data_IF_415122917344
#
_entry.id   IF_415122917344
#
_cell.length_a   1.000
_cell.length_b   1.000
_cell.length_c   1.000
_cell.angle_alpha   90.00
_cell.angle_beta   90.00
_cell.angle_gamma   90.00
#
_symmetry.space_group_name_H-M   'P 1'
#
loop_
_entity.id
_entity.type
_entity.pdbx_description
1 polymer ?
#
# COMPACT_ATOMS: atom_id res chain seq x y z
N UNK A 1 -13.55 6.29 9.62
CA UNK A 1 -13.52 4.94 9.48
C UNK A 1 -13.58 4.35 8.11
N UNK A 2 -15.26 4.93 8.02
CA UNK A 2 -15.45 4.25 5.85
C UNK A 2 -14.70 5.22 5.31
N UNK A 3 -14.41 6.62 5.25
CA UNK A 3 -13.76 7.75 4.74
C UNK A 3 -12.17 7.13 4.26
N UNK A 4 -11.39 6.60 5.76
CA UNK A 4 -10.03 6.29 5.20
C UNK A 4 -10.38 4.73 4.84
N UNK A 5 -11.02 3.52 4.62
CA UNK A 5 -11.39 2.56 3.99
C UNK A 5 -11.12 2.85 2.39
N UNK A 6 -12.20 3.61 2.49
CA UNK A 6 -12.55 4.36 1.06
C UNK A 6 -11.22 4.88 0.10
N UNK A 7 -10.87 6.16 1.12
CA UNK A 7 -9.50 6.36 0.52
C UNK A 7 -8.00 5.39 0.16
N UNK A 8 -8.03 4.58 0.87
CA UNK A 8 -7.33 3.03 1.02
C UNK A 8 -7.15 2.36 -0.47
N UNK A 9 -8.64 2.84 -0.64
CA UNK A 9 -9.09 1.52 -1.79
C UNK A 9 -8.77 2.01 -2.98
N UNK A 10 -8.78 3.32 -3.21
CA UNK A 10 -9.19 4.35 -4.41
C UNK A 10 -7.66 4.57 -4.53
N UNK A 11 -6.73 5.07 -3.95
CA UNK A 11 -5.35 5.18 -3.70
C UNK A 11 -4.50 3.90 -4.59
N UNK A 12 -5.13 2.45 -3.86
CA UNK A 12 -4.55 1.02 -4.38
C UNK A 12 -4.90 1.15 -5.75
N UNK A 13 -6.12 1.42 -5.94
CA UNK A 13 -6.94 0.90 -7.21
C UNK A 13 -5.85 2.16 -8.36
N UNK A 14 -5.64 3.30 -7.97
CA UNK A 14 -4.75 4.50 -8.58
C UNK A 14 -3.42 4.11 -9.04
N UNK A 15 -2.52 3.18 -7.84
CA UNK A 15 -1.06 2.70 -7.84
C UNK A 15 -1.29 1.24 -9.20
N UNK A 16 -2.68 0.43 -8.89
CA UNK A 16 -2.34 -0.69 -10.04
C UNK A 16 -2.96 -0.29 -11.47
N UNK A 17 -3.26 1.03 -11.25
CA UNK A 17 -3.68 1.64 -12.93
C UNK A 17 -2.43 1.90 -13.71
N UNK A 18 -1.43 2.68 -12.52
CA UNK A 18 -0.27 3.16 -12.92
C UNK A 18 0.84 2.09 -13.05
N UNK A 19 0.35 1.07 -12.39
CA UNK A 19 1.55 0.15 -12.58
C UNK A 19 1.20 -0.94 -13.82
N UNK A 20 -0.02 -0.84 -13.81
CA UNK A 20 -0.41 -2.21 -15.25
C UNK A 20 -0.18 -1.05 -16.34
N UNK A 21 -0.21 0.26 -16.54
CA UNK A 21 0.58 1.27 -17.73
C UNK A 21 1.77 1.37 -17.83
N UNK A 22 2.49 1.04 -16.79
CA UNK A 22 4.18 1.41 -16.47
C UNK A 22 4.48 2.88 -16.82
N UNK A 23 3.51 3.46 -16.26
CA UNK A 23 3.70 5.01 -16.26
C UNK A 23 1.88 5.80 -14.76
N UNK A 24 2.93 6.72 -14.37
CA UNK A 24 2.04 7.45 -13.37
C UNK A 24 1.64 8.39 -13.92
N UNK A 25 0.36 8.14 -14.92
CA UNK A 25 -0.50 9.31 -15.51
C UNK A 25 -1.08 10.21 -14.28
N UNK A 26 -1.54 11.16 -14.02
CA UNK A 26 -1.87 12.04 -13.25
C UNK A 26 -3.61 12.28 -13.65
N UNK A 27 -3.89 12.50 -15.11
CA UNK A 27 -4.83 13.08 -15.40
C UNK A 27 -5.88 11.59 -15.22
N UNK A 28 -5.41 10.49 -15.52
CA UNK A 28 -5.69 9.24 -15.72
C UNK A 28 -6.66 8.79 -14.05
N UNK A 29 -5.40 9.24 -12.94
CA UNK A 29 -5.92 8.80 -11.84
C UNK A 29 -6.65 10.07 -11.09
N UNK A 30 -7.03 11.06 -11.86
CA UNK A 30 -7.75 12.37 -11.45
C UNK A 30 -9.41 11.87 -11.98
N UNK A 31 -9.14 11.32 -13.21
CA UNK A 31 -10.55 10.95 -13.70
C UNK A 31 -11.18 9.64 -13.01
N UNK A 32 -10.01 8.97 -12.42
CA UNK A 32 -11.10 7.44 -12.11
C UNK A 32 -11.23 7.90 -10.29
N UNK A 33 -10.39 8.95 -9.47
CA UNK A 33 -10.77 9.45 -8.26
C UNK A 33 -12.73 10.07 -8.89
N UNK A 34 -12.39 10.47 -9.31
CA UNK A 34 -13.65 11.77 -10.19
C UNK A 34 -14.91 10.69 -10.45
N UNK A 35 -14.71 9.70 -11.33
CA UNK A 35 -15.90 8.37 -11.51
C UNK A 35 -15.82 7.43 -10.00
N UNK A 36 -15.52 7.38 -9.04
CA UNK A 36 -15.31 6.45 -8.08
C UNK A 36 -15.72 7.25 -6.62
N UNK A 37 -16.03 8.40 -6.51
CA UNK A 37 -16.35 9.34 -5.62
C UNK A 37 -16.86 10.25 -5.53
N UNK A 38 -17.68 10.97 -4.79
CA UNK A 38 -18.20 12.62 -5.55
C UNK A 38 -17.37 13.18 -4.15
N UNK A 39 -16.82 12.36 -3.09
CA UNK A 39 -16.62 13.21 -1.89
C UNK A 39 -14.69 13.52 -2.24
N UNK A 40 -14.65 15.40 -1.91
CA UNK A 40 -13.70 15.90 -2.72
C UNK A 40 -12.60 15.81 -1.71
N UNK A 41 -13.02 15.41 -0.42
CA UNK A 41 -11.84 14.88 1.00
C UNK A 41 -10.85 13.63 0.15
N UNK A 42 -11.46 12.77 -0.04
CA UNK A 42 -11.36 11.02 -0.46
C UNK A 42 -10.97 11.48 -1.50
N UNK A 43 -11.10 12.09 -3.01
CA UNK A 43 -10.29 12.45 -3.95
C UNK A 43 -8.90 12.66 -3.48
N UNK A 44 -8.67 13.85 -3.05
CA UNK A 44 -7.56 14.47 -2.99
C UNK A 44 -6.78 13.88 -1.77
N UNK A 45 -7.12 12.92 -0.99
CA UNK A 45 -6.38 12.17 -0.09
C UNK A 45 -6.09 10.70 -0.77
N UNK A 46 -6.72 10.33 -1.80
CA UNK A 46 -6.15 9.19 -2.22
C UNK A 46 -5.13 9.33 -3.37
N UNK A 47 -5.05 10.54 -3.90
CA UNK A 47 -4.02 10.47 -4.94
C UNK A 47 -2.85 10.93 -4.35
N UNK A 48 -2.76 12.02 -3.01
CA UNK A 48 -2.07 12.50 -2.53
C UNK A 48 -0.58 11.21 -1.97
N UNK A 49 -1.61 10.33 -1.15
CA UNK A 49 -1.54 8.39 -0.73
C UNK A 49 -0.99 8.10 -1.61
N UNK A 50 -1.23 7.65 -2.99
CA UNK A 50 -0.96 6.77 -3.78
C UNK A 50 0.34 6.97 -4.47
N UNK A 51 0.40 8.90 -4.69
CA UNK A 51 1.48 9.58 -5.52
C UNK A 51 2.68 9.10 -4.35
N UNK A 52 2.99 9.28 -2.83
CA UNK A 52 3.37 9.40 -1.81
C UNK A 52 3.94 7.93 -2.13
N UNK A 53 3.15 6.81 -2.35
CA UNK A 53 3.66 5.51 -2.09
C UNK A 53 4.71 5.04 -3.09
N UNK A 54 3.84 5.68 -3.96
CA UNK A 54 4.12 4.91 -6.23
C UNK A 54 6.09 5.79 -6.30
N UNK A 55 5.82 6.83 -5.62
CA UNK A 55 7.35 7.61 -4.98
C UNK A 55 8.44 6.82 -4.93
N UNK A 56 8.24 5.59 -3.92
CA UNK A 56 8.83 5.00 -2.44
C UNK A 56 9.06 3.30 -2.86
N UNK A 57 7.98 3.19 -4.04
CA UNK A 57 7.97 1.73 -4.68
C UNK A 57 8.91 0.97 -4.95
N UNK A 58 9.97 1.47 -5.29
CA UNK A 58 11.83 0.34 -5.71
C UNK A 58 12.04 0.06 -4.10
N UNK A 59 12.14 1.18 -3.33
CA UNK A 59 12.94 0.63 -2.49
C UNK A 59 11.93 -0.30 -1.46
N UNK A 60 10.63 -0.15 -1.48
CA UNK A 60 9.15 -1.07 -0.93
C UNK A 60 9.30 -2.14 -1.44
N UNK A 61 9.75 -2.83 -2.68
CA UNK A 61 9.78 -3.31 -3.48
C UNK A 61 10.89 -4.60 -3.56
N UNK A 62 11.81 -3.54 -3.14
CA UNK A 62 13.41 -4.00 -2.58
C UNK A 62 13.20 -4.98 -1.56
N UNK A 63 12.78 -4.04 0.04
CA UNK A 63 12.18 -5.14 1.07
C UNK A 63 11.47 -5.91 0.68
N UNK A 64 10.76 -6.03 -0.01
CA UNK A 64 9.91 -7.07 -0.03
C UNK A 64 10.32 -8.41 -0.56
N UNK A 65 11.23 -8.41 -1.41
CA UNK A 65 11.91 -9.00 -2.05
C UNK A 65 12.82 -10.01 -1.35
N UNK A 66 13.00 -9.12 -0.22
CA UNK A 66 14.42 -9.89 0.53
C UNK A 66 13.45 -10.31 1.67
N UNK A 67 12.17 -9.93 1.86
CA UNK A 67 11.21 -10.97 2.88
C UNK A 67 11.11 -12.29 2.23
N UNK A 68 10.30 -11.89 1.05
CA UNK A 68 9.64 -13.45 0.05
C UNK A 68 10.48 -13.33 -1.19
N UNK A 69 11.37 -13.74 -0.83
CA UNK A 69 12.24 -13.95 -2.05
C UNK A 69 11.64 -14.72 -3.61
N UNK A 70 10.78 -15.86 -2.60
CA UNK A 70 9.70 -16.91 -3.57
C UNK A 70 9.07 -16.58 -3.99
N UNK A 71 8.66 -15.15 -3.40
CA UNK A 71 7.57 -14.24 -4.30
C UNK A 71 8.00 -12.69 -4.86
N UNK A 72 8.80 -12.42 -5.63
CA UNK A 72 9.31 -10.83 -5.41
C UNK A 72 8.35 -10.64 -6.08
N UNK A 73 7.82 -8.82 -5.89
CA UNK A 73 7.35 -8.38 -6.14
C UNK A 73 6.93 -8.55 -8.05
N UNK A 74 7.41 -8.55 -8.90
CA UNK A 74 7.30 -8.58 -10.42
C UNK A 74 6.37 -9.69 -10.69
N UNK A 75 6.29 -10.88 -9.69
CA UNK A 75 5.34 -12.15 -9.78
C UNK A 75 4.25 -12.24 -9.14
N UNK A 76 4.14 -11.52 -8.44
CA UNK A 76 2.65 -11.21 -7.07
C UNK A 76 1.45 -10.66 -8.51
N UNK A 77 0.64 -10.93 -7.91
CA UNK A 77 -0.67 -10.19 -8.56
C UNK A 77 -0.90 -8.94 -8.33
N UNK A 78 -1.01 -7.91 -9.27
CA UNK A 78 -0.82 -6.55 -9.16
C UNK A 78 -1.62 -5.83 -8.33
N UNK A 79 -2.78 -6.33 -7.69
CA UNK A 79 -3.65 -6.01 -6.22
C UNK A 79 -2.51 -5.99 -5.31
N UNK A 80 -2.04 -7.04 -4.83
CA UNK A 80 -1.51 -7.97 -4.11
C UNK A 80 0.04 -6.53 -3.56
N UNK A 81 0.98 -6.05 -5.25
CA UNK A 81 1.69 -5.97 -4.98
C UNK A 81 1.68 -4.54 -4.67
N UNK A 82 0.24 -3.43 -5.40
CA UNK A 82 0.42 -2.52 -4.68
C UNK A 82 -0.30 -2.29 -3.18
N UNK A 83 -1.19 -2.88 -3.11
CA UNK A 83 -1.50 -3.52 -1.61
C UNK A 83 -0.59 -3.13 -0.54
N UNK A 84 0.59 -3.98 -0.87
CA UNK A 84 1.86 -4.07 -0.31
C UNK A 84 3.05 -2.62 -0.09
N UNK A 85 2.78 -2.20 -1.20
CA UNK A 85 3.46 -1.35 -1.53
C UNK A 85 2.49 0.13 -0.56
N UNK A 86 1.17 0.26 -0.63
CA UNK A 86 0.57 1.45 0.32
C UNK A 86 0.56 0.91 1.43
N UNK A 87 0.24 0.04 2.25
CA UNK A 87 0.63 -0.38 3.20
C UNK A 87 1.94 -0.19 3.85
N UNK A 88 3.16 -0.68 3.73
CA UNK A 88 4.29 -0.54 3.61
C UNK A 88 4.42 1.04 4.13
N UNK A 89 3.95 1.94 2.75
CA UNK A 89 4.72 3.33 3.07
C UNK A 89 4.04 3.41 4.48
N UNK A 90 2.06 3.31 4.69
CA UNK A 90 1.61 3.70 5.50
C UNK A 90 2.16 3.89 6.98
N UNK A 91 3.07 1.96 6.99
CA UNK A 91 3.31 1.68 8.32
C UNK A 91 4.69 2.52 8.63
N UNK A 92 5.56 3.00 7.71
CA UNK A 92 6.90 3.35 7.61
C UNK A 92 6.34 5.54 7.73
N UNK A 93 5.29 5.75 7.36
CA UNK A 93 5.45 7.13 6.92
C UNK A 93 4.81 8.12 8.08
N UNK A 94 3.29 7.17 8.28
CA UNK A 94 2.04 8.09 9.45
C UNK A 94 2.15 6.98 10.42
N UNK A 95 1.20 8.00 11.14
CA UNK A 95 1.22 7.48 12.64
C UNK A 95 -0.20 6.30 13.35
N UNK A 96 -0.54 5.95 11.88
CA UNK A 96 -1.57 5.35 11.68
C UNK A 96 -1.21 3.85 13.04
N UNK A 97 -1.97 3.53 13.36
CA UNK A 97 -1.69 2.14 14.29
C UNK A 97 -1.51 1.31 13.13
N UNK A 98 -0.27 0.17 13.73
CA UNK A 98 -0.02 -0.99 12.42
C UNK A 98 -1.31 -2.05 12.77
N UNK A 99 -1.61 -2.44 13.17
CA UNK A 99 -2.76 -3.10 13.39
C UNK A 99 -3.57 -2.66 12.43
N UNK A 100 -3.59 -1.66 12.63
CA UNK A 100 -5.10 -0.78 11.76
C UNK A 100 -4.42 -1.03 10.14
N UNK A 101 -3.38 -0.65 9.88
CA UNK A 101 -3.21 -0.69 8.38
C UNK A 101 -3.24 -1.85 8.05
N UNK A 102 -2.76 -3.27 8.79
CA UNK A 102 -2.75 -4.26 8.41
C UNK A 102 -3.58 -5.06 8.12
N UNK A 103 -4.65 -4.83 9.24
CA UNK A 103 -6.05 -5.68 9.21
C UNK A 103 -7.01 -4.76 7.73
N UNK A 104 -6.40 -3.53 7.84
CA UNK A 104 -7.48 -3.07 6.18
C UNK A 104 -6.79 -3.45 4.89
N UNK A 105 -5.23 -3.82 5.08
CA UNK A 105 -4.57 -4.12 4.00
C UNK A 105 -5.46 -5.55 3.31
N UNK A 106 -5.21 -6.49 4.90
CA UNK A 106 -5.89 -7.79 4.50
C UNK A 106 -7.34 -7.54 4.05
N UNK A 107 -7.91 -6.98 4.41
CA UNK A 107 -9.63 -6.80 4.07
C UNK A 107 -9.77 -6.39 2.91
N UNK A 108 -9.12 -5.57 2.19
CA UNK A 108 -8.78 -4.76 0.74
C UNK A 108 -8.14 -6.37 0.03
N UNK A 109 -7.45 -7.23 0.12
CA UNK A 109 -6.87 -8.05 -0.59
C UNK A 109 -7.99 -9.61 -0.41
N UNK A 110 -8.71 -9.47 -0.03
CA UNK A 110 -9.97 -10.51 0.55
C UNK A 110 -10.84 -10.03 -0.71
N UNK A 111 -11.02 -8.49 -0.72
CA UNK A 111 -11.99 -8.05 -1.38
C UNK A 111 -11.64 -8.07 -3.44
N UNK A 112 -10.64 -7.93 -3.44
CA UNK A 112 -10.03 -7.26 -4.50
C UNK A 112 -8.84 -8.24 -5.30
N UNK A 113 -8.05 -9.22 -4.46
CA UNK A 113 -7.47 -10.09 -4.87
C UNK A 113 -8.05 -11.50 -5.01
N UNK A 114 -6.85 -12.62 -4.86
CA UNK A 114 -7.06 -13.97 -4.92
C UNK A 114 -7.19 -14.63 -3.56
N UNK A 115 -7.73 -15.81 -3.67
CA UNK A 115 -7.87 -16.66 -1.81
C UNK A 115 -6.26 -16.55 -1.41
N UNK A 116 -5.21 -16.82 -1.84
CA UNK A 116 -4.13 -16.69 -1.30
C UNK A 116 -3.56 -15.37 -0.81
N UNK A 117 -4.42 -14.32 -1.30
CA UNK A 117 -3.44 -12.87 -1.16
C UNK A 117 -3.68 -12.06 0.46
N UNK A 118 -4.58 -12.84 1.33
CA UNK A 118 -5.25 -12.34 2.81
C UNK A 118 -4.02 -12.79 3.32
N UNK A 119 -3.44 -14.29 3.54
CA UNK A 119 -2.68 -14.88 4.33
C UNK A 119 -0.92 -14.26 3.58
N UNK A 120 -0.34 -13.84 2.52
CA UNK A 120 0.43 -13.37 1.95
C UNK A 120 0.54 -12.04 2.20
N UNK A 121 0.00 -11.48 2.19
CA UNK A 121 0.01 -10.16 2.54
C UNK A 121 0.14 -9.67 4.10
N UNK A 122 -1.11 -10.19 5.20
CA UNK A 122 -0.67 -10.46 6.44
C UNK A 122 0.94 -10.95 6.79
N UNK A 123 1.61 -11.91 6.37
CA UNK A 123 2.73 -12.67 6.35
C UNK A 123 3.85 -11.33 6.28
N UNK A 124 3.54 -10.55 5.05
CA UNK A 124 4.47 -9.67 4.44
C UNK A 124 4.77 -8.35 5.34
N UNK A 125 3.64 -8.14 5.40
CA UNK A 125 3.44 -6.78 6.40
C UNK A 125 3.33 -6.75 7.74
N UNK A 126 3.71 -8.10 8.49
CA UNK A 126 3.82 -8.56 9.42
C UNK A 126 5.68 -8.42 10.17
N UNK A 127 6.43 -9.10 8.73
CA UNK A 127 8.00 -8.75 8.68
C UNK A 127 8.34 -7.60 8.86
N UNK A 128 7.61 -6.51 7.54
CA UNK A 128 8.15 -5.47 7.66
C UNK A 128 8.15 -4.76 8.95
N UNK A 129 6.45 -4.95 9.67
CA UNK A 129 6.52 -4.42 11.08
C UNK A 129 7.53 -4.13 11.97
N UNK A 130 7.89 -5.69 12.20
CA UNK A 130 9.27 -6.65 12.67
C UNK A 130 10.31 -5.57 12.32
N UNK A 131 10.48 -5.48 11.06
CA UNK A 131 11.81 -5.04 10.96
C UNK A 131 11.66 -3.42 11.14
N UNK A 132 10.66 -2.69 11.33
CA UNK A 132 10.45 -1.46 11.48
C UNK A 132 10.83 -1.17 13.25
N UNK A 133 10.06 -1.95 13.76
CA UNK A 133 10.54 -1.97 15.23
C UNK A 133 12.02 -2.24 15.53
N UNK A 134 12.61 -3.33 15.29
CA UNK A 134 13.77 -3.76 15.13
C UNK A 134 14.78 -2.21 15.03
N UNK A 135 14.65 -1.29 13.81
CA UNK A 135 15.36 -0.11 13.13
C UNK A 135 15.01 0.65 14.42
N UNK A 136 13.97 0.65 15.18
CA UNK A 136 13.60 1.79 16.29
C UNK A 136 14.45 1.59 17.32
N UNK A 137 14.41 0.40 17.38
CA UNK A 137 15.00 -0.24 18.74
C UNK A 137 16.91 -0.18 19.08
N UNK A 138 17.31 -0.02 17.66
CA UNK A 138 18.76 0.07 17.42
C UNK A 138 18.78 1.51 17.73
N UNK A 139 17.93 2.61 17.41
CA UNK A 139 18.49 3.79 17.21
C UNK A 139 18.30 4.05 15.91
N UNK A 140 18.27 3.31 15.40
CA UNK A 140 18.71 3.71 13.52
C UNK A 140 17.32 4.91 13.14
N UNK A 141 16.00 4.57 13.66
CA UNK A 141 14.69 5.35 13.35
C UNK A 141 14.42 6.06 14.50
N UNK A 142 13.65 7.54 14.68
CA UNK A 142 13.34 8.12 15.39
C UNK A 142 12.08 7.79 15.28
N UNK A 143 11.62 7.52 16.93
CA UNK A 143 10.17 7.12 16.34
C UNK A 143 9.09 8.42 17.19
N UNK A 144 8.63 9.15 16.23
CA UNK A 144 7.71 10.30 16.87
C UNK A 144 6.61 10.41 17.22
#
# INVERSE_FOLDING_TARGET
MLKKRKTRELAMQIMFLWDSAAQRDIDTAREYANNNTEDPEIRAAALQMAESAWEQRQMIDQRVEKIAPQWPPRRQPGVDRNLIRLAVWELTNTHTPPKVVIDEAIELSREFSTEQSPAFVNGVLDAVLKENRALVSEGTVKEE
#
